data_IF_394335386300
#
_entry.id   IF_394335386300
#
_cell.length_a   1.000
_cell.length_b   1.000
_cell.length_c   1.000
_cell.angle_alpha   90.00
_cell.angle_beta   90.00
_cell.angle_gamma   90.00
#
_symmetry.space_group_name_H-M   'P 1'
#
loop_
_entity.id
_entity.type
_entity.pdbx_description
1 polymer ?
#
# COMPACT_ATOMS: atom_id res chain seq x y z
N UNK A 1 2.08 -5.20 -9.02
CA UNK A 1 2.41 -3.87 -8.63
C UNK A 1 2.76 -3.06 -6.66
N UNK A 2 3.01 -3.05 -5.80
CA UNK A 2 2.61 -2.62 -4.76
C UNK A 2 2.76 -1.08 -4.78
N UNK A 3 1.96 -0.77 -3.44
CA UNK A 3 0.87 0.68 -3.48
C UNK A 3 0.78 1.38 -2.41
N UNK A 4 1.39 2.33 -1.79
CA UNK A 4 1.58 3.02 -0.20
C UNK A 4 0.18 3.74 -0.26
N UNK A 5 -0.29 3.93 0.26
CA UNK A 5 -1.49 5.46 0.56
C UNK A 5 -1.15 5.31 1.86
N UNK A 6 -1.04 7.13 2.15
CA UNK A 6 -1.28 7.25 3.37
C UNK A 6 -2.23 8.80 3.42
N UNK A 7 -2.50 9.33 4.57
CA UNK A 7 -3.82 10.03 4.99
C UNK A 7 -5.05 10.28 4.22
N UNK A 8 -5.63 8.78 3.60
CA UNK A 8 -6.82 8.61 3.29
C UNK A 8 -7.95 8.46 4.27
N UNK A 9 -7.08 7.80 5.48
CA UNK A 9 -8.47 7.42 6.25
C UNK A 9 -8.58 9.22 7.51
N UNK A 10 -7.92 9.99 7.39
CA UNK A 10 -8.42 11.65 7.73
C UNK A 10 -9.60 11.76 7.05
N UNK A 11 -9.59 11.45 5.76
CA UNK A 11 -10.42 11.93 5.11
C UNK A 11 -12.12 11.03 5.93
N UNK A 12 -12.22 9.96 5.96
CA UNK A 12 -13.24 9.74 6.60
C UNK A 12 -13.38 8.69 7.65
N UNK A 13 -13.15 8.86 9.01
CA UNK A 13 -12.95 7.58 10.27
C UNK A 13 -14.19 6.68 10.04
N UNK A 14 -13.77 5.14 9.80
CA UNK A 14 -14.60 4.11 9.49
C UNK A 14 -15.78 4.87 10.91
N UNK A 15 -17.17 4.17 10.14
CA UNK A 15 -18.56 4.42 10.94
C UNK A 15 -19.03 6.07 10.80
N UNK A 16 -17.97 6.83 10.21
CA UNK A 16 -18.85 8.15 9.88
C UNK A 16 -19.21 8.40 8.67
N UNK A 17 -20.26 9.23 8.63
CA UNK A 17 -21.12 10.01 7.52
C UNK A 17 -20.43 11.07 7.48
N UNK A 18 -20.05 11.51 7.61
CA UNK A 18 -19.20 12.89 7.37
C UNK A 18 -17.54 12.63 6.73
N UNK A 19 -17.64 13.46 5.15
CA UNK A 19 -16.40 13.25 4.78
C UNK A 19 -15.80 14.84 4.70
N UNK A 20 -14.46 14.86 4.81
CA UNK A 20 -13.23 16.13 5.14
C UNK A 20 -12.38 16.03 3.85
N UNK A 21 -12.28 17.16 3.38
CA UNK A 21 -11.24 17.46 1.91
C UNK A 21 -9.15 16.69 3.06
N UNK A 22 -8.69 16.54 2.58
CA UNK A 22 -7.81 15.90 2.82
C UNK A 22 -6.56 15.89 1.74
N UNK A 23 -5.29 15.82 2.30
CA UNK A 23 -4.14 15.23 1.35
C UNK A 23 -3.99 13.98 1.43
N UNK A 24 -4.02 13.22 0.52
CA UNK A 24 -3.49 11.85 0.16
C UNK A 24 -2.29 11.83 -0.84
N UNK A 25 -1.39 11.22 0.08
CA UNK A 25 0.29 11.04 -0.39
C UNK A 25 0.39 9.20 -0.88
N UNK A 26 0.57 9.17 -1.92
CA UNK A 26 0.50 8.04 -2.58
C UNK A 26 2.06 7.57 -3.22
N UNK A 27 2.64 6.55 -2.52
CA UNK A 27 3.80 6.01 -3.81
C UNK A 27 3.65 4.33 -3.86
N UNK A 28 3.72 5.01 -5.25
CA UNK A 28 3.97 3.35 -6.25
C UNK A 28 5.51 2.71 -6.47
N UNK A 29 5.54 1.46 -6.00
CA UNK A 29 6.85 1.20 -6.06
C UNK A 29 7.24 0.16 -6.88
N UNK A 30 8.89 -0.74 -7.12
CA UNK A 30 8.89 -1.66 -8.27
C UNK A 30 7.90 -2.55 -8.35
N UNK A 31 7.22 -3.40 -9.59
CA UNK A 31 6.75 -4.16 -9.68
C UNK A 31 7.56 -5.53 -9.33
N UNK A 32 6.96 -6.62 -8.81
CA UNK A 32 6.94 -7.86 -8.48
C UNK A 32 6.86 -8.52 -9.46
N UNK A 33 8.05 -9.10 -10.05
CA UNK A 33 8.33 -10.33 -10.85
C UNK A 33 7.68 -11.46 -10.35
N UNK A 34 6.59 -11.90 -11.26
CA UNK A 34 5.73 -13.39 -10.97
C UNK A 34 5.76 -14.71 -12.27
N UNK A 35 6.67 -14.60 -12.81
CA UNK A 35 7.08 -14.79 -13.99
C UNK A 35 7.78 -16.51 -12.87
N UNK A 36 7.65 -17.88 -13.68
CA UNK A 36 7.82 -18.43 -12.80
C UNK A 36 7.36 -19.24 -11.64
N UNK A 37 6.72 -18.36 -10.74
CA UNK A 37 5.76 -18.57 -9.29
C UNK A 37 4.69 -19.58 -9.77
N UNK A 38 4.42 -20.51 -8.52
CA UNK A 38 2.95 -21.28 -8.64
C UNK A 38 2.34 -20.92 -7.58
N UNK A 39 1.70 -22.09 -7.27
CA UNK A 39 0.92 -21.96 -5.81
C UNK A 39 1.05 -22.02 -4.82
N UNK A 40 2.45 -22.94 -4.83
CA UNK A 40 2.97 -22.83 -3.54
C UNK A 40 3.71 -21.47 -3.00
N UNK A 41 4.15 -20.88 -3.72
CA UNK A 41 4.64 -19.19 -4.06
C UNK A 41 4.14 -18.60 -2.93
N UNK A 42 2.38 -18.98 -3.21
CA UNK A 42 1.73 -17.54 -2.99
C UNK A 42 1.81 -16.99 -1.74
N UNK A 43 2.21 -17.87 -0.26
CA UNK A 43 2.30 -17.29 0.98
C UNK A 43 3.87 -16.27 1.00
N UNK A 44 4.85 -16.75 0.44
CA UNK A 44 6.01 -16.09 0.00
C UNK A 44 5.27 -14.44 -0.56
N UNK A 45 4.73 -14.99 -1.66
CA UNK A 45 4.64 -13.73 -2.66
C UNK A 45 3.62 -12.18 -1.69
N UNK A 46 2.59 -13.19 -1.08
CA UNK A 46 1.94 -12.17 -0.17
C UNK A 46 2.85 -11.27 0.81
N UNK A 47 4.08 -12.23 1.59
CA UNK A 47 4.50 -11.74 2.52
C UNK A 47 5.87 -10.16 1.81
N UNK A 48 6.48 -10.76 0.69
CA UNK A 48 7.23 -10.21 0.14
C UNK A 48 6.36 -8.78 -0.11
N UNK A 49 5.23 -8.80 -0.92
CA UNK A 49 3.97 -7.83 -1.22
C UNK A 49 4.04 -6.90 0.05
N UNK A 50 4.10 -7.58 1.09
CA UNK A 50 3.61 -6.25 2.56
C UNK A 50 4.59 -5.78 2.76
N UNK A 51 6.45 -6.77 2.71
CA UNK A 51 7.46 -5.84 3.35
C UNK A 51 7.72 -5.16 2.32
N UNK A 52 7.43 -4.99 0.68
CA UNK A 52 7.56 -3.75 -0.29
C UNK A 52 6.41 -2.49 -0.23
N UNK A 53 5.40 -2.89 0.78
CA UNK A 53 4.51 -1.54 0.63
C UNK A 53 4.51 -1.06 2.09
N UNK A 54 5.38 -1.94 3.39
CA UNK A 54 5.49 -1.77 4.41
C UNK A 54 7.15 -0.29 4.15
N UNK A 55 7.98 -0.74 3.12
CA UNK A 55 9.25 0.15 2.51
C UNK A 55 8.72 0.82 2.60
N UNK A 56 7.95 1.24 1.44
CA UNK A 56 7.19 2.25 1.06
C UNK A 56 6.51 3.39 2.32
N UNK A 57 5.64 2.65 3.00
CA UNK A 57 5.02 3.25 4.06
C UNK A 57 6.07 4.42 4.91
N UNK A 58 7.47 3.52 5.53
CA UNK A 58 8.67 4.12 5.82
C UNK A 58 9.16 5.09 5.44
N UNK A 59 8.79 5.29 4.52
CA UNK A 59 9.40 7.02 3.12
C UNK A 59 8.80 8.41 4.06
N UNK A 60 7.89 7.71 4.42
CA UNK A 60 6.55 9.14 4.93
C UNK A 60 5.87 9.93 3.54
N UNK A 61 4.99 10.29 4.13
CA UNK A 61 4.15 11.34 3.09
C UNK A 61 4.99 11.92 2.04
N UNK A 62 4.46 12.05 0.82
CA UNK A 62 5.33 12.91 -0.47
C UNK A 62 4.77 14.12 -0.18
N UNK A 63 5.54 14.99 -0.22
CA UNK A 63 5.55 16.40 0.30
C UNK A 63 5.17 17.55 -0.46
#
# INVERSE_FOLDING_TARGET
MPVAVQGGRDAMQKGSAFIRPVRVSVRIGEPIETAGLDLNDRDALIQETRRRIEALLALGPVV
#
